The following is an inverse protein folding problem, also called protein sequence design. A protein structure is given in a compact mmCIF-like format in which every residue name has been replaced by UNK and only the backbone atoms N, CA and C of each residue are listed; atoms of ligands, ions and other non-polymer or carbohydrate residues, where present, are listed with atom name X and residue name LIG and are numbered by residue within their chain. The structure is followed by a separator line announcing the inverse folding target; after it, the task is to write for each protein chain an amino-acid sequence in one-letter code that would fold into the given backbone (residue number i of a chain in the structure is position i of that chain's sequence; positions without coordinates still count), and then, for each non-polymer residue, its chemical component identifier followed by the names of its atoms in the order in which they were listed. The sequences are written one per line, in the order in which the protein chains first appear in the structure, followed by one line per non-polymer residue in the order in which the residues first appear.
data_IF_947751153735
#
_entry.id   IF_947751153735
#
_cell.length_a   1.000
_cell.length_b   1.000
_cell.length_c   1.000
_cell.angle_alpha   90.00
_cell.angle_beta   90.00
_cell.angle_gamma   90.00
#
_symmetry.space_group_name_H-M   'P 1'
#
loop_
_entity.id
_entity.type
_entity.pdbx_description
1 polymer ?
#
# COMPACT_ATOMS: atom_id res chain seq x y z
N UNK A 1 -19.84 19.54 -2.76
CA UNK A 1 -19.71 19.01 -1.61
C UNK A 1 -18.03 18.65 -1.58
N UNK A 2 -17.19 18.79 -0.46
CA UNK A 2 -15.83 18.52 -0.31
C UNK A 2 -15.89 17.11 0.26
N UNK A 3 -15.14 16.34 -0.58
CA UNK A 3 -15.34 14.96 0.03
C UNK A 3 -14.80 14.76 1.33
N UNK A 4 -14.91 13.99 2.27
CA UNK A 4 -14.29 13.40 3.39
C UNK A 4 -13.01 12.56 3.40
N UNK A 5 -12.02 13.51 3.89
CA UNK A 5 -10.86 12.54 3.35
C UNK A 5 -9.88 12.36 4.87
N UNK A 6 -10.58 12.47 5.88
CA UNK A 6 -10.17 12.64 7.36
C UNK A 6 -9.85 11.06 7.33
N UNK A 7 -10.54 10.18 7.05
CA UNK A 7 -10.05 9.10 7.50
C UNK A 7 -9.03 8.29 6.60
N UNK A 8 -8.57 9.20 5.63
CA UNK A 8 -6.55 8.52 4.71
C UNK A 8 -5.42 9.44 5.57
N UNK A 9 -5.21 8.46 6.75
CA UNK A 9 -4.12 8.41 7.44
C UNK A 9 -3.61 7.07 8.25
N UNK A 10 -2.66 7.19 8.94
CA UNK A 10 -2.14 6.13 9.73
C UNK A 10 -1.34 4.96 8.50
N UNK A 11 -0.90 3.94 9.45
CA UNK A 11 -0.49 3.04 8.99
C UNK A 11 -1.58 1.94 8.04
N UNK A 12 -1.65 2.03 6.66
CA UNK A 12 -2.23 1.27 5.58
C UNK A 12 -1.33 0.24 5.41
N UNK A 13 -1.37 -1.07 5.58
CA UNK A 13 -1.03 -2.50 4.69
C UNK A 13 -1.32 -2.38 3.45
N UNK A 14 -0.67 -3.08 2.71
CA UNK A 14 -0.88 -3.30 0.91
C UNK A 14 -0.77 -4.79 1.29
N UNK A 15 -2.48 -5.47 1.85
CA UNK A 15 -2.54 -6.75 2.16
C UNK A 15 -1.81 -7.64 1.13
N UNK A 16 -1.20 -8.62 1.58
CA UNK A 16 -0.84 -9.91 0.57
C UNK A 16 -1.83 -11.07 0.58
N UNK A 17 -1.59 -11.43 -0.88
CA UNK A 17 -3.06 -12.57 -1.18
C UNK A 17 -2.27 -14.01 -0.80
N UNK A 18 -2.78 -14.49 0.27
CA UNK A 18 -2.90 -15.64 0.53
C UNK A 18 -3.38 -16.51 -0.43
N UNK A 19 -2.48 -17.45 -0.64
CA UNK A 19 -2.74 -19.01 -1.54
C UNK A 19 -2.28 -20.37 -1.20
N UNK A 20 -3.14 -21.36 -1.59
CA UNK A 20 -2.63 -22.60 -1.79
C UNK A 20 -1.58 -22.99 -2.37
N UNK A 21 -1.14 -24.62 -2.28
CA UNK A 21 0.08 -24.68 -2.71
C UNK A 21 -0.48 -25.00 -4.10
N UNK A 22 -1.76 -24.78 -4.57
CA UNK A 22 -2.07 -25.33 -6.05
C UNK A 22 -2.00 -23.70 -6.59
N UNK A 23 -2.43 -22.40 -5.59
CA UNK A 23 -2.08 -21.35 -6.56
C UNK A 23 -3.40 -20.96 -6.19
N UNK A 24 -4.60 -21.71 -5.24
CA UNK A 24 -6.03 -21.48 -5.80
C UNK A 24 -6.02 -20.06 -4.33
N UNK A 25 -6.56 -18.95 -4.34
CA UNK A 25 -7.16 -17.73 -2.84
C UNK A 25 -7.12 -18.76 -1.89
N UNK A 26 -6.68 -18.47 -0.74
CA UNK A 26 -6.87 -19.23 0.44
C UNK A 26 -7.89 -18.13 1.02
N UNK A 27 -9.25 -18.37 0.83
CA UNK A 27 -9.99 -17.65 2.25
C UNK A 27 -9.53 -17.69 3.65
N UNK A 28 -9.85 -18.67 4.94
CA UNK A 28 -9.73 -19.09 5.91
C UNK A 28 -8.45 -17.71 6.20
N UNK A 29 -6.88 -18.17 5.76
CA UNK A 29 -5.93 -17.54 5.83
C UNK A 29 -5.88 -16.14 5.46
N UNK A 30 -6.65 -15.76 4.27
CA UNK A 30 -7.06 -14.18 4.31
C UNK A 30 -7.58 -13.37 5.28
N UNK A 31 -8.56 -14.41 5.34
CA UNK A 31 -9.58 -13.68 6.92
C UNK A 31 -8.87 -13.61 8.10
N UNK A 32 -8.13 -14.81 8.60
CA UNK A 32 -7.26 -14.55 9.88
C UNK A 32 -6.04 -13.24 9.85
N UNK A 33 -5.34 -13.18 8.13
CA UNK A 33 -4.57 -12.45 8.46
C UNK A 33 -5.33 -10.64 8.37
N UNK A 34 -6.54 -10.64 7.72
CA UNK A 34 -7.24 -9.49 8.22
C UNK A 34 -7.15 -9.21 9.49
N UNK A 35 -8.04 -9.95 10.77
CA UNK A 35 -8.12 -9.73 11.57
C UNK A 35 -6.77 -9.29 12.57
N UNK A 36 -5.52 -10.56 12.34
CA UNK A 36 -4.26 -10.24 12.73
C UNK A 36 -3.70 -8.35 12.08
N UNK A 37 -4.09 -7.99 11.47
CA UNK A 37 -3.41 -6.51 11.10
C UNK A 37 -4.22 -5.47 11.57
N UNK A 38 -6.05 -5.85 11.70
CA UNK A 38 -6.60 -4.83 12.36
C UNK A 38 -6.70 -4.98 13.50
N UNK A 39 -6.29 -6.36 14.45
CA UNK A 39 -5.44 -6.14 16.08
C UNK A 39 -4.14 -5.47 16.21
N UNK A 40 -3.56 -5.78 15.01
CA UNK A 40 -2.53 -4.81 15.37
C UNK A 40 -2.50 -3.41 14.93
N UNK A 41 -3.65 -2.77 15.06
CA UNK A 41 -3.94 -1.69 14.89
C UNK A 41 -3.81 -0.88 13.97
N UNK A 42 -4.22 -1.08 12.90
CA UNK A 42 -3.40 -0.74 11.37
C UNK A 42 -5.06 0.01 11.46
N UNK A 43 -5.26 1.39 10.52
CA UNK A 43 -6.00 2.67 10.03
C UNK A 43 -6.35 2.13 8.53
N UNK A 44 -6.34 1.30 8.03
CA UNK A 44 -6.95 1.17 6.43
C UNK A 44 -6.31 -0.57 6.29
N UNK A 45 -6.76 -0.85 5.03
CA UNK A 45 -6.38 -1.96 4.32
C UNK A 45 -6.33 -1.65 2.90
N UNK A 46 -5.04 -1.64 1.90
CA UNK A 46 -4.88 -1.53 0.66
C UNK A 46 -4.62 -2.97 0.07
N UNK A 47 -5.64 -3.40 -0.75
CA UNK A 47 -6.27 -4.47 -1.47
C UNK A 47 -5.63 -4.24 -2.85
N UNK A 48 -4.76 -5.39 -3.45
CA UNK A 48 -4.27 -5.18 -4.63
C UNK A 48 -3.14 -4.45 -4.52
N UNK A 49 -2.69 -3.93 -3.93
CA UNK A 49 -1.11 -3.60 -3.67
C UNK A 49 -0.41 -4.37 -4.41
N UNK A 50 1.00 -4.04 -4.44
CA UNK A 50 2.09 -5.17 -5.22
C UNK A 50 2.31 -6.05 -4.29
N UNK A 51 2.08 -6.00 -3.02
CA UNK A 51 2.35 -6.85 -2.02
C UNK A 51 1.28 -8.27 -2.11
N UNK A 52 0.28 -7.79 -2.64
CA UNK A 52 -1.04 -8.38 -2.67
C UNK A 52 -0.60 -9.60 -4.53
N UNK A 53 0.40 -9.09 -4.98
CA UNK A 53 0.96 -9.73 -6.32
C UNK A 53 -0.39 -9.68 -6.97
N UNK A 54 -0.88 -8.33 -7.19
CA UNK A 54 -2.39 -8.41 -8.24
C UNK A 54 -2.08 -8.30 -9.86
N UNK A 55 -0.61 -8.44 -10.22
CA UNK A 55 -0.67 -8.11 -11.56
C UNK A 55 0.01 -9.95 -11.61
N UNK A 56 -0.85 -10.70 -11.08
CA UNK A 56 -1.00 -12.40 -10.69
C UNK A 56 -2.17 -12.62 -11.36
N UNK A 57 -3.34 -11.99 -10.68
CA UNK A 57 -4.65 -12.37 -10.26
C UNK A 57 -5.52 -12.12 -11.79
N UNK A 58 -6.55 -13.00 -12.00
CA UNK A 58 -7.48 -12.47 -12.88
C UNK A 58 -8.42 -11.43 -12.53
N UNK A 59 -9.42 -10.98 -13.20
CA UNK A 59 -10.35 -9.84 -12.59
C UNK A 59 -11.30 -10.66 -11.94
N UNK A 60 -11.72 -12.08 -11.95
CA UNK A 60 -12.73 -12.83 -10.84
C UNK A 60 -11.71 -12.89 -10.21
N UNK A 61 -10.67 -14.02 -9.40
CA UNK A 61 -10.23 -13.75 -8.41
C UNK A 61 -10.00 -12.54 -7.64
N UNK A 62 -9.59 -11.31 -8.87
CA UNK A 62 -9.48 -10.02 -8.03
C UNK A 62 -11.00 -9.69 -7.18
N UNK A 63 -12.11 -9.85 -7.60
CA UNK A 63 -13.59 -9.75 -7.46
C UNK A 63 -13.88 -10.35 -6.48
N UNK A 64 -13.27 -11.75 -5.96
CA UNK A 64 -13.85 -12.54 -4.76
C UNK A 64 -12.60 -12.32 -3.50
N UNK A 65 -11.62 -11.80 -3.87
CA UNK A 65 -10.71 -11.33 -2.84
C UNK A 65 -11.21 -10.22 -2.10
N UNK A 66 -11.84 -9.47 -3.32
CA UNK A 66 -11.82 -7.95 -2.57
C UNK A 66 -13.45 -8.09 -1.73
N UNK A 67 -14.35 -9.17 -2.70
CA UNK A 67 -15.59 -9.32 -1.18
C UNK A 67 -15.05 -10.16 -0.02
N UNK A 68 -14.29 -11.10 -0.30
CA UNK A 68 -13.83 -11.49 1.14
C UNK A 68 -12.86 -10.24 2.10
N UNK A 69 -12.09 -9.68 1.71
CA UNK A 69 -11.84 -8.54 1.86
C UNK A 69 -12.94 -7.22 3.16
N UNK A 70 -13.78 -7.16 1.86
CA UNK A 70 -14.78 -5.88 2.61
C UNK A 70 -16.14 -7.09 3.79
N UNK A 71 -16.47 -8.08 3.37
CA UNK A 71 -17.23 -8.90 4.31
C UNK A 71 -16.41 -9.04 5.24
N UNK A 72 -15.10 -9.26 5.51
CA UNK A 72 -14.56 -9.78 6.90
C UNK A 72 -13.37 -8.37 7.42
N UNK A 73 -13.56 -7.47 6.96
CA UNK A 73 -13.28 -6.12 7.66
C UNK A 73 -14.60 -5.67 8.09
N UNK A 74 -15.89 -5.42 7.46
CA UNK A 74 -17.39 -5.29 7.98
C UNK A 74 -17.41 -3.77 8.50
N UNK A 75 -16.68 -2.59 7.86
CA UNK A 75 -16.51 -1.55 7.98
C UNK A 75 -15.93 -1.18 9.57
N UNK A 76 -15.10 -2.21 9.75
CA UNK A 76 -14.11 -1.41 11.08
C UNK A 76 -12.97 -0.91 11.06
N UNK A 77 -12.13 -0.64 9.57
CA UNK A 77 -11.25 0.03 9.03
C UNK A 77 -11.49 0.66 7.67
N UNK A 78 -11.63 1.38 6.75
CA UNK A 78 -11.67 1.61 5.52
C UNK A 78 -10.83 0.63 4.61
N UNK A 79 -11.43 0.06 3.56
CA UNK A 79 -10.49 -0.60 2.51
C UNK A 79 -10.30 0.15 1.08
N UNK A 80 -8.99 0.27 0.84
CA UNK A 80 -8.79 1.21 -0.39
C UNK A 80 -8.68 -0.26 -1.31
N UNK A 81 -8.97 -0.02 -3.31
CA UNK A 81 -8.75 -0.69 -3.55
C UNK A 81 -7.36 -0.33 -4.61
N UNK A 82 -6.72 -1.21 -4.73
CA UNK A 82 -5.28 -1.26 -5.64
C UNK A 82 -5.83 -1.25 -7.16
N UNK A 83 -5.17 -0.34 -8.27
CA UNK A 83 -5.97 -0.70 -9.22
C UNK A 83 -4.68 -0.05 -10.56
N UNK A 84 -3.74 -1.19 -11.34
CA UNK A 84 -2.46 -1.23 -11.60
C UNK A 84 -2.25 -1.95 -12.93
N UNK A 85 -3.51 -2.10 -13.83
CA UNK A 85 -3.61 -2.45 -15.28
C UNK A 85 -2.76 -1.16 -16.25
N UNK A 86 -2.39 -1.46 -17.19
CA UNK A 86 -1.85 -0.70 -18.03
C UNK A 86 -3.10 -0.45 -18.80
N UNK A 87 -3.79 -0.30 -19.56
CA UNK A 87 -5.16 0.03 -20.35
C UNK A 87 -5.73 0.45 -19.41
N UNK A 88 -6.32 2.04 -19.57
CA UNK A 88 -7.29 2.91 -18.99
C UNK A 88 -8.48 2.20 -18.96
N UNK A 89 -8.56 1.69 -20.08
CA UNK A 89 -10.62 0.87 -20.06
C UNK A 89 -10.30 -0.23 -19.07
N UNK A 90 -9.41 -0.66 -18.58
CA UNK A 90 -9.30 -1.84 -17.47
C UNK A 90 -9.16 -1.49 -16.44
N UNK A 91 -8.26 -0.34 -16.04
CA UNK A 91 -8.67 0.31 -14.69
C UNK A 91 -9.81 0.92 -14.31
N UNK A 92 -10.47 1.94 -15.44
CA UNK A 92 -12.10 2.34 -15.01
C UNK A 92 -12.88 1.11 -14.73
N UNK A 93 -12.68 -0.32 -15.54
CA UNK A 93 -13.57 -1.55 -15.14
C UNK A 93 -13.35 -1.78 -13.46
N UNK A 94 -11.89 -1.97 -13.10
CA UNK A 94 -11.50 -2.27 -11.52
C UNK A 94 -11.92 -1.50 -10.92
N UNK A 95 -11.95 -0.14 -10.97
CA UNK A 95 -12.06 1.02 -10.29
C UNK A 95 -13.78 0.89 -9.57
N UNK A 96 -14.70 0.91 -10.88
CA UNK A 96 -16.11 0.64 -10.77
C UNK A 96 -16.13 -0.79 -9.90
N UNK A 97 -15.45 -1.54 -10.22
CA UNK A 97 -15.55 -3.11 -9.47
C UNK A 97 -15.36 -2.83 -8.21
N UNK A 98 -14.08 -2.06 -7.36
CA UNK A 98 -13.98 -1.61 -6.03
C UNK A 98 -15.16 -1.08 -5.38
N UNK A 99 -15.99 0.62 -6.29
CA UNK A 99 -16.80 1.17 -5.68
C UNK A 99 -18.40 0.24 -5.53
N UNK A 100 -18.21 -1.02 -6.70
CA UNK A 100 -19.83 -1.89 -6.14
C UNK A 100 -19.55 -2.40 -5.17
N UNK A 101 -18.36 -3.15 -4.81
CA UNK A 101 -18.02 -3.78 -3.72
C UNK A 101 -18.17 -3.60 -2.54
N UNK A 102 -18.06 -2.02 -2.40
CA UNK A 102 -18.20 -1.04 -1.07
C UNK A 102 -16.58 -0.59 -0.69
N UNK A 103 -15.79 -0.68 -1.47
CA UNK A 103 -14.41 0.08 -1.19
C UNK A 103 -14.40 1.49 -0.64
N UNK A 104 -13.90 2.57 -0.14
CA UNK A 104 -14.03 3.30 0.55
C UNK A 104 -13.14 4.17 -0.06
N UNK A 105 -12.09 3.70 -0.94
CA UNK A 105 -11.68 4.23 -1.83
C UNK A 105 -10.66 3.79 -2.67
N UNK A 106 -9.91 4.16 -3.37
CA UNK A 106 -9.11 3.69 -5.08
C UNK A 106 -7.78 4.12 -4.79
N UNK A 107 -6.65 3.69 -5.15
CA UNK A 107 -5.41 3.34 -5.14
C UNK A 107 -5.10 3.14 -6.76
N UNK A 108 -4.27 3.97 -7.69
CA UNK A 108 -4.39 4.17 -9.30
C UNK A 108 -2.66 4.47 -9.31
N UNK A 109 -1.85 2.63 -9.31
CA UNK A 109 -0.63 2.85 -10.16
C UNK A 109 -0.47 3.50 -11.60
N UNK A 110 0.52 4.51 -11.55
CA UNK A 110 0.69 4.86 -13.29
C UNK A 110 1.23 3.54 -14.05
N UNK A 111 0.73 3.41 -15.18
CA UNK A 111 0.89 2.22 -16.42
C UNK A 111 2.30 2.09 -16.12
N UNK A 112 2.94 0.66 -16.09
CA UNK A 112 3.93 -0.25 -15.96
C UNK A 112 4.32 -0.84 -17.16
N UNK A 113 5.52 -0.99 -17.57
CA UNK A 113 6.09 -1.97 -18.81
C UNK A 113 6.22 -0.39 -20.28
N UNK A 114 5.29 0.63 -20.20
CA UNK A 114 5.19 1.71 -20.98
C UNK A 114 5.73 2.97 -20.63
N UNK A 115 6.48 3.78 -20.68
CA UNK A 115 6.19 5.50 -20.47
C UNK A 115 5.54 6.26 -21.18
N UNK A 116 4.12 6.72 -20.63
CA UNK A 116 3.46 7.55 -21.46
C UNK A 116 4.22 8.74 -21.56
N UNK A 117 3.73 9.81 -22.50
CA UNK A 117 4.11 11.44 -22.30
C UNK A 117 3.30 11.54 -20.71
N UNK A 118 3.37 12.63 -20.60
CA UNK A 118 2.53 13.36 -19.15
C UNK A 118 1.27 13.82 -19.47
N UNK A 119 0.77 13.96 -20.66
CA UNK A 119 -0.35 14.77 -20.97
C UNK A 119 -1.34 13.12 -21.30
N UNK A 120 -0.57 12.24 -21.79
CA UNK A 120 -1.05 10.77 -22.10
C UNK A 120 -1.52 10.25 -20.36
N UNK A 121 -0.57 10.44 -19.74
CA UNK A 121 -0.70 10.02 -17.93
C UNK A 121 -1.67 11.07 -17.59
N UNK A 122 -1.87 12.29 -17.55
CA UNK A 122 -3.08 12.82 -17.32
C UNK A 122 -4.46 12.75 -17.75
N UNK A 123 -4.43 12.20 -18.75
CA UNK A 123 -5.33 11.67 -19.36
C UNK A 123 -5.63 10.59 -19.28
N UNK A 124 -4.78 9.79 -18.83
CA UNK A 124 -5.41 8.20 -18.05
C UNK A 124 -5.73 8.40 -16.83
N UNK A 125 -5.39 9.29 -16.05
CA UNK A 125 -5.38 9.00 -14.64
C UNK A 125 -7.67 10.08 -14.22
N UNK A 126 -7.36 11.06 -15.30
CA UNK A 126 -8.63 12.13 -15.66
C UNK A 126 -9.60 10.92 -15.35
N UNK A 127 -9.43 10.47 -16.82
CA UNK A 127 -10.43 9.28 -17.36
C UNK A 127 -10.56 8.62 -16.11
N UNK A 128 -9.94 8.13 -15.47
CA UNK A 128 -10.15 6.77 -14.05
C UNK A 128 -11.01 7.29 -13.55
N UNK A 129 -10.38 8.32 -12.63
CA UNK A 129 -10.91 9.78 -11.58
C UNK A 129 -12.66 9.40 -12.03
N UNK A 130 -12.45 10.29 -13.05
CA UNK A 130 -13.87 10.47 -13.35
C UNK A 130 -15.16 9.64 -13.45
N UNK A 131 -14.42 8.14 -13.81
CA UNK A 131 -15.50 7.18 -13.20
C UNK A 131 -15.79 6.96 -12.39
N UNK A 132 -15.68 7.30 -11.15
CA UNK A 132 -15.98 7.04 -9.75
C UNK A 132 -15.19 8.36 -9.06
N UNK A 133 -17.01 9.39 -9.13
CA UNK A 133 -16.45 10.68 -9.00
C UNK A 133 -17.01 10.85 -7.21
N UNK A 134 -17.74 9.36 -6.60
CA UNK A 134 -18.16 9.68 -5.53
C UNK A 134 -17.36 8.88 -4.48
N UNK A 135 -15.93 8.63 -5.11
CA UNK A 135 -14.96 8.14 -3.93
C UNK A 135 -13.62 8.79 -3.73
N UNK A 136 -12.86 8.91 -3.19
CA UNK A 136 -11.59 9.36 -3.17
C UNK A 136 -10.80 8.44 -3.94
N UNK A 137 -9.94 8.97 -4.61
CA UNK A 137 -8.88 8.43 -5.53
C UNK A 137 -7.88 9.21 -5.16
N UNK A 138 -6.82 7.81 -5.05
CA UNK A 138 -5.44 8.48 -4.55
C UNK A 138 -4.45 8.00 -5.64
N UNK A 139 -3.54 9.07 -6.30
CA UNK A 139 -2.48 8.30 -6.81
C UNK A 139 -1.29 7.14 -6.44
N UNK A 140 -0.85 6.33 -7.10
CA UNK A 140 0.32 5.53 -6.90
C UNK A 140 1.41 5.62 -7.47
N UNK A 141 2.73 6.67 -6.81
CA UNK A 141 3.69 7.01 -7.50
C UNK A 141 4.69 5.51 -6.98
N UNK A 142 5.20 4.88 -7.96
CA UNK A 142 6.24 3.77 -7.86
C UNK A 142 7.39 3.75 -8.63
N UNK A 143 8.12 4.74 -9.21
CA UNK A 143 9.12 4.60 -9.97
C UNK A 143 10.32 3.69 -10.07
N UNK A 144 10.74 2.64 -9.04
CA UNK A 144 11.78 1.79 -8.67
C UNK A 144 10.50 0.41 -9.62
N UNK A 145 9.11 0.45 -10.13
CA UNK A 145 8.39 -0.60 -10.54
C UNK A 145 8.21 0.17 -12.15
N UNK A 146 7.79 1.23 -12.15
CA UNK A 146 7.16 1.40 -13.50
C UNK A 146 8.44 1.76 -14.50
N UNK A 147 9.68 1.84 -13.95
CA UNK A 147 10.86 2.70 -14.44
C UNK A 147 10.99 4.21 -14.66
N UNK A 148 9.54 5.26 -14.24
CA UNK A 148 9.56 6.44 -13.96
C UNK A 148 8.88 6.83 -13.20
N UNK A 149 8.86 8.41 -12.64
CA UNK A 149 8.17 8.96 -11.36
C UNK A 149 6.83 9.62 -12.51
N UNK A 150 5.64 10.17 -11.60
CA UNK A 150 5.00 11.19 -11.77
C UNK A 150 5.27 12.68 -11.57
N UNK A 151 5.60 13.23 -12.37
CA UNK A 151 5.76 14.61 -11.85
C UNK A 151 4.93 15.60 -11.20
N UNK A 152 5.54 16.63 -10.49
CA UNK A 152 5.01 17.24 -9.53
C UNK A 152 3.83 18.17 -10.33
N UNK A 153 4.21 18.66 -11.11
CA UNK A 153 3.21 19.44 -12.36
C UNK A 153 2.26 18.36 -12.62
N UNK A 154 2.00 17.62 -12.94
CA UNK A 154 1.11 16.58 -13.36
C UNK A 154 -0.02 15.63 -11.89
N UNK A 155 0.41 16.09 -10.87
CA UNK A 155 -0.20 15.78 -9.47
C UNK A 155 -0.69 17.33 -9.27
N UNK A 156 -0.54 18.41 -9.60
CA UNK A 156 -0.84 19.57 -9.19
C UNK A 156 -2.08 19.58 -10.06
N UNK A 157 -1.58 19.60 -11.60
CA UNK A 157 -2.85 19.46 -12.42
C UNK A 157 -3.73 19.28 -11.74
N UNK A 158 -3.67 17.77 -11.73
CA UNK A 158 -4.69 17.19 -11.62
C UNK A 158 -5.64 16.72 -10.08
N UNK A 159 -4.47 17.51 -9.22
CA UNK A 159 -5.24 17.54 -7.80
C UNK A 159 -5.94 18.97 -7.90
N UNK A 160 -5.93 19.84 -8.79
CA UNK A 160 -6.80 20.64 -8.91
C UNK A 160 -7.88 20.49 -9.28
N UNK A 161 -7.45 20.28 -10.48
CA UNK A 161 -8.93 19.71 -11.48
C UNK A 161 -10.22 19.13 -11.44
N UNK A 162 -9.89 17.95 -10.35
CA UNK A 162 -10.76 16.84 -10.02
C UNK A 162 -10.76 16.49 -8.52
N UNK A 163 -12.26 17.02 -8.25
CA UNK A 163 -12.46 17.11 -7.23
C UNK A 163 -12.39 15.81 -5.84
N UNK A 164 -12.10 14.33 -6.58
CA UNK A 164 -12.06 13.39 -6.07
C UNK A 164 -10.60 12.62 -5.90
N UNK A 165 -9.83 13.47 -6.84
CA UNK A 165 -7.90 13.14 -6.53
C UNK A 165 -7.61 13.77 -4.96
N UNK A 166 -7.62 13.27 -4.52
CA UNK A 166 -7.71 13.71 -2.87
C UNK A 166 -6.49 13.64 -2.60
N UNK A 167 -5.30 12.75 -2.94
CA UNK A 167 -3.56 12.28 -1.88
C UNK A 167 -3.23 11.29 -3.10
N UNK A 168 -2.17 10.71 -2.84
CA UNK A 168 -0.99 9.99 -3.19
C UNK A 168 -0.08 8.79 -1.88
N UNK A 169 -0.05 7.85 -2.40
CA UNK A 169 1.04 7.19 -1.78
C UNK A 169 2.68 7.55 -2.61
N UNK A 170 3.01 8.34 -2.11
CA UNK A 170 4.71 8.06 -2.38
C UNK A 170 5.96 7.23 -2.44
N UNK A 171 5.78 6.21 -3.07
CA UNK A 171 7.22 5.01 -3.30
C UNK A 171 8.52 5.54 -3.47
N UNK A 172 8.65 6.65 -3.79
CA UNK A 172 9.77 7.32 -4.84
C UNK A 172 11.38 6.86 -3.59
N UNK A 173 10.93 7.08 -2.40
CA UNK A 173 11.84 7.31 -1.61
C UNK A 173 12.80 8.76 -1.69
N UNK A 174 12.14 9.57 -2.32
CA UNK A 174 13.10 10.88 -1.98
C UNK A 174 11.63 11.81 -1.55
N UNK A 175 12.29 12.26 -0.23
CA UNK A 175 11.40 13.05 0.28
C UNK A 175 11.67 14.67 -0.08
N UNK A 176 12.29 14.75 -0.97
CA UNK A 176 11.98 16.37 -1.60
C UNK A 176 11.21 16.57 -2.38
N UNK A 177 11.23 15.27 -2.97
CA UNK A 177 10.13 15.35 -3.97
C UNK A 177 8.40 15.20 -3.36
N UNK A 178 8.66 14.27 -2.26
CA UNK A 178 7.51 14.23 -1.10
C UNK A 178 7.13 15.17 -1.33
N UNK A 179 7.85 15.76 -0.21
CA UNK A 179 7.82 17.47 0.05
C UNK A 179 6.77 18.24 -1.05
N UNK A 180 7.29 18.52 -1.79
CA UNK A 180 7.33 19.19 -2.89
C UNK A 180 5.08 19.03 -3.39
N UNK A 181 5.04 17.32 -2.95
CA UNK A 181 3.71 17.26 -3.84
C UNK A 181 2.79 17.25 -2.32
N UNK A 182 3.01 17.46 -1.50
CA UNK A 182 2.89 18.25 -0.15
C UNK A 182 2.48 19.62 -0.34
N UNK A 183 3.48 20.75 -0.72
CA UNK A 183 3.51 22.12 -0.95
C UNK A 183 2.54 22.39 -1.71
N UNK A 184 2.59 21.91 -2.88
CA UNK A 184 2.34 22.22 -4.17
C UNK A 184 0.44 22.37 -4.11
N UNK A 185 -0.19 21.02 -3.75
CA UNK A 185 -1.16 20.67 -2.85
C UNK A 185 -1.54 21.09 -1.90
N UNK A 186 -1.14 21.68 -1.08
CA UNK A 186 -1.66 22.26 0.76
C UNK A 186 -3.10 22.68 0.30
N UNK A 187 -3.16 23.87 -0.55
CA UNK A 187 -4.27 24.65 -0.06
C UNK A 187 -5.77 23.26 -0.87
N UNK A 188 -5.57 22.73 -1.49
CA UNK A 188 -6.57 21.84 -1.67
C UNK A 188 -6.91 20.76 -1.02
N UNK A 189 -6.05 20.30 0.03
CA UNK A 189 -6.21 19.61 1.34
C UNK A 189 -5.63 18.13 0.97
N UNK A 190 -4.58 18.05 -0.26
CA UNK A 190 -3.71 16.60 -1.01
C UNK A 190 -3.32 15.88 -0.13
N UNK A 191 -3.59 14.59 0.56
CA UNK A 191 -3.05 13.85 1.03
C UNK A 191 -1.81 13.03 0.38
N UNK A 192 -0.64 13.06 1.27
CA UNK A 192 0.62 12.26 0.76
C UNK A 192 0.52 11.36 1.78
N UNK A 193 0.95 10.00 1.14
CA UNK A 193 1.11 8.66 2.62
C UNK A 193 2.61 8.42 1.70
N UNK A 194 3.64 7.83 2.71
CA UNK A 194 4.97 7.49 2.56
C UNK A 194 4.51 6.09 2.18
N UNK A 195 5.24 5.84 0.82
CA UNK A 195 5.25 4.28 0.66
C UNK A 195 6.73 3.24 0.66
N UNK A 196 7.50 4.03 1.59
CA UNK A 196 8.54 3.37 1.92
C UNK A 196 8.60 3.17 3.98
N UNK A 197 8.62 2.13 4.25
CA UNK A 197 8.46 1.39 5.38
C UNK A 197 10.20 2.11 6.45
N UNK A 198 11.05 2.15 4.97
CA UNK A 198 12.24 2.86 6.36
C UNK A 198 11.83 4.49 6.12
N UNK A 199 11.37 5.34 6.04
CA UNK A 199 10.78 6.37 5.92
C UNK A 199 9.64 6.88 6.87
N UNK A 200 8.95 6.20 7.24
CA UNK A 200 7.67 6.49 8.01
C UNK A 200 7.39 7.81 9.17
N UNK A 201 8.87 7.76 9.97
CA UNK A 201 9.13 9.02 10.85
C UNK A 201 9.64 9.72 9.92
N UNK A 202 10.44 9.71 8.97
CA UNK A 202 10.65 10.68 8.36
C UNK A 202 9.75 11.49 7.77
N UNK A 203 8.79 10.79 6.91
CA UNK A 203 7.82 11.22 6.18
C UNK A 203 6.46 11.91 6.99
N UNK A 204 6.60 11.52 8.09
CA UNK A 204 5.45 11.82 9.21
C UNK A 204 5.97 13.61 9.51
N UNK A 205 7.38 13.59 9.73
CA UNK A 205 8.23 14.85 10.06
C UNK A 205 7.86 15.94 9.11
N UNK A 206 7.63 15.77 7.43
CA UNK A 206 8.13 16.22 6.29
C UNK A 206 6.24 16.90 6.13
N UNK A 207 5.11 15.77 6.47
CA UNK A 207 3.86 16.16 6.30
C UNK A 207 2.83 15.14 5.82
N UNK A 208 3.78 14.01 5.98
CA UNK A 208 2.84 12.67 5.44
C UNK A 208 1.57 13.05 6.57
N UNK A 209 0.73 12.02 6.17
CA UNK A 209 -0.35 11.79 6.95
C UNK A 209 -0.10 10.42 7.28
N UNK A 210 0.78 9.64 6.78
CA UNK A 210 0.80 8.26 7.30
C UNK A 210 1.83 7.74 6.61
N UNK A 211 1.64 5.94 5.97
CA UNK A 211 2.29 5.38 5.37
C UNK A 211 1.72 4.26 4.71
N UNK A 212 1.59 3.78 3.47
CA UNK A 212 1.17 2.47 3.19
C UNK A 212 2.50 1.85 2.97
N UNK A 213 2.49 0.84 3.99
CA UNK A 213 4.04 0.01 4.30
C UNK A 213 3.67 -1.86 4.34
N UNK A 214 4.83 -2.12 3.72
CA UNK A 214 4.56 -3.54 3.49
C UNK A 214 4.98 -3.79 4.78
N UNK A 215 5.98 -3.77 5.62
CA UNK A 215 6.13 -4.68 6.79
C UNK A 215 4.84 -4.76 8.11
N UNK A 216 3.59 -3.83 7.89
CA UNK A 216 2.24 -3.98 8.17
C UNK A 216 1.81 -5.19 8.59
N UNK A 217 2.04 -6.17 7.37
CA UNK A 217 1.59 -7.60 7.12
C UNK A 217 1.70 -8.75 7.78
N UNK A 218 3.43 -8.21 8.84
CA UNK A 218 3.83 -9.38 9.93
C UNK A 218 4.10 -8.78 11.43
N UNK A 219 4.34 -7.40 11.33
CA UNK A 219 4.99 -6.87 12.44
C UNK A 219 3.79 -5.63 12.52
N UNK A 220 2.54 -5.47 12.75
CA UNK A 220 1.61 -4.22 12.56
C UNK A 220 1.60 -3.21 13.79
N UNK A 221 1.62 -3.47 14.96
CA UNK A 221 2.02 -3.36 15.89
C UNK A 221 3.14 -2.30 16.18
N UNK A 222 4.40 -2.63 15.53
CA UNK A 222 5.98 -2.17 15.35
C UNK A 222 5.42 -0.78 14.74
N UNK A 223 4.80 -1.21 13.02
CA UNK A 223 5.04 -0.07 12.33
C UNK A 223 3.57 0.80 12.59
N UNK A 224 2.50 0.49 13.46
CA UNK A 224 1.89 1.43 13.83
C UNK A 224 1.94 2.28 15.09
N UNK A 225 2.68 1.80 16.44
CA UNK A 225 4.09 2.10 17.24
C UNK A 225 4.56 3.58 16.58
N UNK A 226 5.03 4.02 15.13
CA UNK A 226 5.79 4.61 14.63
C UNK A 226 4.74 5.90 14.60
N UNK A 227 4.07 6.03 14.37
CA UNK A 227 2.44 6.67 13.72
C UNK A 227 2.20 7.09 15.12
N UNK A 228 1.51 6.12 15.64
CA UNK A 228 0.80 6.82 16.64
C UNK A 228 1.80 7.41 18.16
N UNK A 229 2.90 7.20 18.21
CA UNK A 229 3.77 7.62 18.99
C UNK A 229 4.10 9.20 18.48
N UNK A 230 4.25 9.13 17.08
CA UNK A 230 4.77 10.73 16.17
C UNK A 230 3.13 11.58 16.66
N UNK A 231 1.98 11.22 16.53
CA UNK A 231 0.93 11.68 16.79
C UNK A 231 0.85 12.20 17.98
N UNK A 232 0.98 11.29 19.20
CA UNK A 232 0.95 11.25 20.33
C UNK A 232 2.21 12.60 21.14
N UNK A 233 2.72 13.44 19.95
CA UNK A 233 4.06 13.93 20.20
C UNK A 233 5.26 13.33 20.80
N UNK A 234 5.38 11.68 21.08
CA UNK A 234 6.74 11.41 21.57
C UNK A 234 7.16 11.30 20.25
N UNK A 235 7.88 12.18 19.67
CA UNK A 235 8.91 12.41 18.61
C UNK A 235 9.70 11.17 18.84
N UNK A 236 10.47 11.22 19.60
CA UNK A 236 11.51 10.08 20.16
C UNK A 236 11.36 8.40 20.37
N UNK A 237 10.76 8.28 20.82
CA UNK A 237 9.66 7.19 20.81
C UNK A 237 9.53 6.90 19.44
N UNK A 238 9.04 7.34 18.59
CA UNK A 238 8.43 7.29 17.48
C UNK A 238 10.05 6.77 16.32
N UNK A 239 10.75 7.78 16.72
CA UNK A 239 12.27 7.59 15.57
C UNK A 239 12.74 5.92 16.96
N UNK A 240 12.60 6.03 17.75
CA UNK A 240 13.41 4.44 18.11
C UNK A 240 12.51 3.34 17.35
N UNK A 241 11.38 3.28 17.09
CA UNK A 241 10.70 2.49 16.78
C UNK A 241 10.72 1.99 15.41
N UNK A 242 11.06 3.20 14.35
CA UNK A 242 11.26 3.68 13.32
C UNK A 242 12.97 2.81 12.72
N UNK A 243 13.96 3.20 13.96
CA UNK A 243 15.15 2.62 14.44
C UNK A 243 15.32 0.82 14.01
N UNK A 244 14.07 0.49 14.83
CA UNK A 244 14.14 -0.99 15.69
C UNK A 244 13.17 -1.92 13.60
N UNK A 245 12.58 -1.06 13.23
CA UNK A 245 11.80 -1.74 11.91
C UNK A 245 13.25 -1.79 10.97
N UNK A 246 13.68 -0.98 10.80
CA UNK A 246 14.75 -0.58 9.61
C UNK A 246 15.57 -1.44 9.51
N UNK A 247 16.21 -2.36 9.65
CA UNK A 247 16.91 -3.56 10.07
C UNK A 247 15.88 -4.57 9.57
N UNK A 248 15.01 -5.00 9.89
CA UNK A 248 13.67 -6.08 9.64
C UNK A 248 13.56 -6.11 8.17
N UNK A 249 12.99 -4.39 7.56
CA UNK A 249 12.79 -3.67 6.21
C UNK A 249 13.91 -4.38 5.18
N UNK A 250 15.14 -3.45 5.95
CA UNK A 250 16.66 -3.56 4.81
C UNK A 250 16.37 -5.34 4.54
N UNK A 251 16.38 -6.18 5.53
CA UNK A 251 16.48 -7.73 5.13
C UNK A 251 15.89 -7.98 4.44
N UNK A 252 14.63 -7.84 3.96
CA UNK A 252 13.65 -8.40 2.79
C UNK A 252 14.48 -7.73 1.59
N UNK A 253 15.22 -6.87 1.13
CA UNK A 253 15.85 -6.78 0.00
C UNK A 253 16.69 -7.41 -0.33
N UNK A 254 17.07 -8.44 0.31
CA UNK A 254 17.77 -9.46 0.21
C UNK A 254 17.15 -10.79 -0.68
N UNK A 255 16.06 -10.67 -0.83
CA UNK A 255 15.03 -11.36 -1.21
C UNK A 255 14.36 -10.99 -2.21
N UNK A 256 13.83 -11.45 -3.17
CA UNK A 256 12.89 -11.10 -4.11
C UNK A 256 11.45 -10.37 -4.04
N UNK A 257 11.06 -9.51 -4.34
CA UNK A 257 9.94 -8.74 -4.17
C UNK A 257 8.54 -9.52 -5.24
N UNK A 258 7.78 -9.75 -3.88
CA UNK A 258 6.88 -9.81 -2.83
C UNK A 258 7.76 -10.71 -1.32
N UNK A 259 8.32 -11.92 -2.17
CA UNK A 259 8.36 -12.90 -1.22
C UNK A 259 8.85 -13.09 0.36
N UNK A 260 9.53 -12.03 0.56
CA UNK A 260 9.64 -11.91 1.88
C UNK A 260 8.75 -11.45 2.45
N UNK A 261 7.95 -10.85 2.45
CA UNK A 261 6.60 -10.34 2.80
C UNK A 261 5.95 -11.47 3.08
N UNK A 262 5.47 -12.64 2.38
CA UNK A 262 4.98 -14.01 2.91
C UNK A 262 6.16 -14.48 4.21
N UNK A 263 7.30 -14.73 3.48
CA UNK A 263 8.36 -15.74 4.19
C UNK A 263 8.24 -14.82 5.69
N UNK A 264 8.65 -13.85 5.76
CA UNK A 264 8.34 -13.08 7.24
C UNK A 264 7.00 -13.42 8.04
N UNK A 265 6.20 -13.74 7.25
CA UNK A 265 4.44 -13.60 8.04
C UNK A 265 4.59 -15.23 8.38
N UNK A 266 5.04 -16.20 7.73
CA UNK A 266 5.18 -17.45 7.82
C UNK A 266 6.03 -17.85 9.03
N UNK A 267 7.56 -17.35 8.95
CA UNK A 267 8.10 -17.63 10.34
C UNK A 267 7.47 -17.20 11.52
N UNK A 268 6.46 -16.22 11.37
CA UNK A 268 5.79 -16.12 12.78
C UNK A 268 4.50 -16.32 12.87
N UNK A 269 4.42 -17.52 12.07
CA UNK A 269 3.34 -18.70 12.21
C UNK A 269 1.79 -17.75 11.65
N UNK A 270 2.06 -16.95 10.76
CA UNK A 270 0.53 -16.37 10.22
C UNK A 270 0.22 -17.55 8.97
N UNK A 271 1.02 -18.64 8.31
CA UNK A 271 0.74 -19.16 7.16
C UNK A 271 -0.06 -19.08 6.27
N UNK A 272 0.68 -17.65 5.61
CA UNK A 272 -0.15 -17.24 3.94
C UNK A 272 0.41 -17.60 2.83
N UNK A 273 1.00 -18.44 3.03
CA UNK A 273 1.00 -19.49 1.80
C UNK A 273 2.42 -19.25 0.64
N UNK A 274 3.13 -20.06 0.25
CA UNK A 274 3.97 -19.29 -1.05
C UNK A 274 3.41 -18.17 -1.65
N UNK A 275 4.37 -17.29 -2.29
CA UNK A 275 4.13 -16.56 -3.46
C UNK A 275 4.26 -17.06 -4.76
N UNK A 276 3.20 -16.15 -5.67
CA UNK A 276 3.00 -17.22 -7.20
C UNK A 276 3.53 -17.31 -8.22
N UNK A 277 3.94 -18.62 -8.54
CA UNK A 277 4.83 -18.25 -9.81
C UNK A 277 4.75 -17.50 -10.73
N UNK A 278 6.18 -16.92 -11.32
CA UNK A 278 7.04 -17.54 -11.24
C UNK A 278 8.10 -17.16 -9.83
N UNK A 279 7.77 -16.78 -8.65
CA UNK A 279 8.41 -15.97 -7.41
C UNK A 279 8.33 -17.49 -6.68
N UNK A 280 9.41 -17.70 -6.05
CA UNK A 280 9.79 -18.57 -5.56
C UNK A 280 10.09 -18.67 -4.04
N UNK A 281 9.40 -19.15 -2.93
CA UNK A 281 10.01 -19.22 -1.73
C UNK A 281 11.45 -18.72 -1.29
N UNK A 282 12.10 -18.56 -0.38
CA UNK A 282 13.32 -17.88 -0.53
C UNK A 282 14.01 -18.96 0.53
N UNK A 283 15.41 -19.31 -0.40
CA UNK A 283 16.02 -20.02 0.29
C UNK A 283 16.14 -20.15 1.77
N UNK A 284 17.02 -21.66 2.10
CA UNK A 284 16.56 -21.70 3.66
C UNK A 284 18.17 -20.41 3.95
N UNK A 285 18.98 -20.16 3.68
CA UNK A 285 19.82 -18.99 3.54
C UNK A 285 19.45 -17.87 4.38
N UNK A 286 18.10 -17.03 3.00
CA UNK A 286 17.38 -16.15 3.11
C UNK A 286 16.52 -16.41 4.39
N UNK A 287 16.12 -17.02 4.86
CA UNK A 287 15.30 -17.89 5.91
C UNK A 287 15.69 -17.59 6.93
N UNK A 288 17.14 -18.09 6.92
CA UNK A 288 17.73 -17.75 8.31
C UNK A 288 18.56 -16.51 8.43
N UNK A 289 18.54 -16.05 7.42
CA UNK A 289 19.03 -14.01 7.61
C UNK A 289 17.46 -13.33 8.65
N UNK A 290 16.19 -13.83 7.50
CA UNK A 290 15.04 -13.12 8.16
C UNK A 290 14.94 -13.59 9.53
N UNK A 291 15.23 -14.90 9.93
CA UNK A 291 14.64 -15.33 11.66
C UNK A 291 15.93 -14.16 12.70
N UNK A 292 17.38 -14.55 11.92
CA UNK A 292 17.81 -13.19 12.73
C UNK A 292 17.36 -11.96 13.25
N UNK A 293 16.99 -11.45 11.88
CA UNK A 293 16.57 -10.26 12.12
C UNK A 293 15.85 -9.96 13.56
N UNK A 294 14.67 -10.92 12.98
CA UNK A 294 13.08 -11.17 14.50
C UNK A 294 13.97 -11.87 15.40
N UNK A 295 15.03 -12.07 15.62
CA UNK A 295 15.59 -12.88 16.89
C UNK A 295 16.02 -11.34 17.61
N UNK A 296 16.92 -10.58 16.38
CA UNK A 296 18.24 -9.50 17.10
C UNK A 296 16.92 -8.45 17.71
N UNK A 297 15.50 -8.17 16.74
CA UNK A 297 14.54 -7.12 17.08
C UNK A 297 13.91 -7.78 18.30
N UNK A 298 13.70 -8.56 19.02
CA UNK A 298 13.17 -9.07 19.74
C UNK A 298 11.72 -9.20 19.55
N UNK A 299 11.56 -9.79 18.43
CA UNK A 299 10.10 -10.56 18.08
C UNK A 299 9.70 -11.77 18.00
N UNK A 300 10.81 -12.38 18.08
CA UNK A 300 10.81 -13.65 18.18
C UNK A 300 12.06 -14.32 19.45
#
# INVERSE_FOLDING_TARGET
MIMDTDFIKGIIPPIVTPVTDDEKIDEKALRRHIDFMIEGGVEGILAFGSNGEFYMLDEAEMERVLRIIIDQVKGRIPVYMGVGAIRTATCVRLVKMGVRYGADGVSILQPMFLKPSEDELRTHFRTIAKAVPEVPVLLYNNPGRTGYGISQETVEELAHSLPNLVGMKDSSGDLTQTMEFIRRNADVGFRVMCGKDTLIYAGLTVGTVGAVCTTANFVPNLVCSIYDKYVAGDTAGSLEAQYKLNPIRMQMDKSSFPVATKDYANLLGLELGNPILPSKPSTEKQLGGLRQQLVSTGLI
#
